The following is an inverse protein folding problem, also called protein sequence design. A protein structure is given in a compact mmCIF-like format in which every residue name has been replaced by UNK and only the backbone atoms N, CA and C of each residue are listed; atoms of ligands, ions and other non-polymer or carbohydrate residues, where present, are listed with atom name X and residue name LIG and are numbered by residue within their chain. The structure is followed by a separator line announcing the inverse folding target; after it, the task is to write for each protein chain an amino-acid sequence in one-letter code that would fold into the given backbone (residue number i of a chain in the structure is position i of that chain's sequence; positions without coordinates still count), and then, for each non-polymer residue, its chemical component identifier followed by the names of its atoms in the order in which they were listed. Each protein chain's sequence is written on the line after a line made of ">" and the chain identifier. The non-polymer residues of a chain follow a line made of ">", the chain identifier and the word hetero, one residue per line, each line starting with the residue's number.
data_IF_674562532336
#
_entry.id   IF_674562532336
#
_cell.length_a   1.000
_cell.length_b   1.000
_cell.length_c   1.000
_cell.angle_alpha   90.00
_cell.angle_beta   90.00
_cell.angle_gamma   90.00
#
_symmetry.space_group_name_H-M   'P 1'
#
loop_
_entity.id
_entity.type
_entity.pdbx_description
1 polymer ?
#
# COMPACT_ATOMS: atom_id res chain seq x y z
N UNK A 1 5.74 13.25 -64.63
CA UNK A 1 5.07 13.03 -63.90
C UNK A 1 4.99 11.96 -62.64
N UNK A 2 5.09 12.97 -61.56
CA UNK A 2 5.64 12.22 -60.47
C UNK A 2 5.04 11.45 -59.77
N UNK A 3 5.77 10.44 -58.97
CA UNK A 3 5.15 9.60 -58.10
C UNK A 3 5.20 9.56 -56.99
N UNK A 4 3.90 9.65 -56.42
CA UNK A 4 3.71 9.85 -55.04
C UNK A 4 4.08 8.87 -54.16
N UNK A 5 5.38 9.02 -53.07
CA UNK A 5 5.52 8.35 -52.13
C UNK A 5 4.85 8.13 -51.12
N UNK A 6 3.81 6.93 -50.68
CA UNK A 6 3.20 7.42 -49.70
C UNK A 6 3.80 6.96 -47.96
N UNK A 7 3.78 8.22 -47.42
CA UNK A 7 4.39 8.63 -46.19
C UNK A 7 3.72 7.20 -45.47
N UNK A 8 4.47 6.51 -45.11
CA UNK A 8 3.68 5.04 -43.92
C UNK A 8 3.92 5.47 -42.95
N UNK A 9 3.15 6.62 -41.97
CA UNK A 9 3.28 6.46 -40.16
C UNK A 9 3.17 5.52 -39.59
N UNK A 10 4.07 4.69 -39.22
CA UNK A 10 4.28 3.71 -38.09
C UNK A 10 4.10 4.13 -36.93
N UNK A 11 2.62 4.44 -36.74
CA UNK A 11 2.52 4.52 -35.11
C UNK A 11 2.91 3.51 -34.17
N UNK A 12 4.52 3.48 -33.51
CA UNK A 12 4.91 2.47 -32.69
C UNK A 12 4.07 3.28 -31.59
N UNK A 13 3.17 2.59 -30.87
CA UNK A 13 2.61 2.50 -30.21
C UNK A 13 3.41 2.17 -28.57
N UNK A 14 4.00 2.64 -28.19
CA UNK A 14 4.88 2.75 -26.79
C UNK A 14 4.19 1.98 -25.81
N UNK A 15 4.47 0.64 -25.64
CA UNK A 15 3.61 0.50 -24.15
C UNK A 15 4.53 0.53 -23.03
N UNK A 16 4.03 2.12 -22.37
CA UNK A 16 4.36 1.85 -21.16
C UNK A 16 4.18 0.89 -20.10
N UNK A 17 4.96 0.64 -19.53
CA UNK A 17 4.88 -0.14 -18.60
C UNK A 17 4.01 0.46 -17.65
N UNK A 18 2.62 -0.04 -17.65
CA UNK A 18 1.83 0.15 -16.41
C UNK A 18 2.64 -0.09 -14.72
N UNK A 19 3.56 0.93 -14.23
CA UNK A 19 4.03 0.19 -12.70
C UNK A 19 2.51 0.59 -11.88
N UNK A 20 1.98 -0.44 -11.13
CA UNK A 20 0.37 -0.69 -10.90
C UNK A 20 0.94 0.64 -9.38
N UNK A 21 0.32 1.53 -9.49
CA UNK A 21 0.15 2.88 -8.91
C UNK A 21 0.19 2.58 -7.85
N UNK A 22 0.86 2.32 -6.09
CA UNK A 22 1.34 2.06 -5.15
C UNK A 22 0.08 3.27 -4.48
N UNK A 23 -0.90 3.42 -3.77
CA UNK A 23 -1.42 4.47 -3.01
C UNK A 23 -2.13 4.10 -1.58
N UNK A 24 -2.09 5.12 -0.74
CA UNK A 24 -2.82 4.97 0.53
C UNK A 24 -4.66 4.66 0.44
N UNK A 25 -4.93 4.17 0.90
CA UNK A 25 -6.37 3.25 1.17
C UNK A 25 -6.87 3.72 2.70
N UNK A 26 -8.12 4.34 2.89
CA UNK A 26 -8.26 3.98 4.41
C UNK A 26 -8.52 2.89 5.00
N UNK A 27 -7.89 2.50 5.71
CA UNK A 27 -8.54 0.86 6.71
C UNK A 27 -10.09 1.02 7.39
N UNK A 28 -10.51 2.00 7.40
CA UNK A 28 -11.81 2.12 8.42
C UNK A 28 -12.34 1.26 8.97
N UNK A 29 -11.56 0.71 9.91
CA UNK A 29 -11.42 -0.37 11.01
C UNK A 29 -11.36 -1.52 10.26
N UNK A 30 -11.08 -1.82 8.69
CA UNK A 30 -10.82 -3.25 8.35
C UNK A 30 -9.62 -3.17 8.26
N UNK A 31 -9.11 -4.88 7.95
CA UNK A 31 -7.60 -5.28 7.76
C UNK A 31 -7.16 -4.66 6.56
N UNK A 32 -5.97 -4.21 6.24
CA UNK A 32 -5.34 -3.79 4.94
C UNK A 32 -5.42 -4.59 4.17
N UNK A 33 -5.27 -5.60 3.84
CA UNK A 33 -6.03 -6.99 3.33
C UNK A 33 -7.22 -6.58 2.74
N UNK A 34 -8.05 -6.55 3.65
CA UNK A 34 -9.86 -6.13 3.40
C UNK A 34 -9.98 -4.87 2.39
N UNK A 35 -9.20 -3.64 3.01
CA UNK A 35 -9.29 -2.52 2.63
C UNK A 35 -8.72 -2.37 1.01
N UNK A 36 -7.32 -2.87 0.95
CA UNK A 36 -6.85 -3.38 -0.36
C UNK A 36 -7.84 -3.42 -1.40
N UNK A 37 -8.41 -5.26 -0.75
CA UNK A 37 -9.51 -5.45 -1.36
C UNK A 37 -10.71 -5.67 -1.87
N UNK A 38 -11.16 -4.53 -1.31
CA UNK A 38 -12.19 -3.60 -1.40
C UNK A 38 -12.30 -2.69 -2.30
N UNK A 39 -10.67 -1.78 -2.97
CA UNK A 39 -10.38 -1.17 -3.79
C UNK A 39 -9.80 -1.77 -5.02
N UNK A 40 -9.71 -2.90 -5.22
CA UNK A 40 -9.20 -3.63 -6.57
C UNK A 40 -7.49 -4.04 -6.36
N UNK A 41 -7.18 -3.84 -5.23
CA UNK A 41 -5.57 -4.14 -5.27
C UNK A 41 -5.06 -4.99 -4.38
N UNK A 42 -3.64 -5.49 -4.44
CA UNK A 42 -3.09 -6.32 -2.83
C UNK A 42 -2.80 -4.89 -2.06
N UNK A 43 -2.60 -5.69 -0.61
CA UNK A 43 -1.56 -4.81 0.09
C UNK A 43 -0.03 -4.62 -0.03
N UNK A 44 0.51 -3.91 0.06
CA UNK A 44 1.98 -3.91 -0.13
C UNK A 44 2.40 -4.68 1.57
N UNK A 45 2.80 -5.74 1.18
CA UNK A 45 3.78 -6.38 2.27
C UNK A 45 5.00 -6.40 2.32
N UNK A 46 5.59 -6.08 3.52
CA UNK A 46 6.95 -5.82 4.31
C UNK A 46 7.44 -6.72 4.70
N UNK A 47 7.32 -7.84 4.79
CA UNK A 47 7.65 -9.47 5.56
C UNK A 47 6.84 -10.10 6.29
N UNK A 48 7.02 -11.05 6.63
CA UNK A 48 6.63 -12.47 7.59
C UNK A 48 6.43 -12.55 8.88
N UNK A 49 5.34 -12.53 9.39
CA UNK A 49 5.23 -12.70 11.15
C UNK A 49 5.26 -14.00 11.31
N UNK A 50 6.29 -14.94 12.01
CA UNK A 50 6.37 -16.15 12.14
C UNK A 50 5.97 -16.33 13.80
N UNK A 51 5.34 -17.75 14.36
CA UNK A 51 5.79 -18.66 13.42
C UNK A 51 4.14 -18.82 12.50
N UNK A 52 3.42 -17.68 12.56
CA UNK A 52 2.22 -17.57 12.24
C UNK A 52 1.72 -17.60 10.41
N UNK A 53 2.66 -17.48 9.77
CA UNK A 53 2.95 -17.21 8.05
C UNK A 53 2.04 -15.65 8.16
N UNK A 54 1.26 -15.06 8.81
CA UNK A 54 0.41 -14.22 8.83
C UNK A 54 1.59 -12.69 7.84
N UNK A 55 0.89 -12.21 6.99
CA UNK A 55 2.14 -11.00 6.23
C UNK A 55 1.76 -10.06 7.00
N UNK A 56 2.80 -9.05 7.28
CA UNK A 56 2.77 -7.71 7.44
C UNK A 56 2.12 -6.94 6.63
N UNK A 57 0.99 -5.93 6.87
CA UNK A 57 0.62 -5.46 5.96
C UNK A 57 1.71 -3.66 6.27
N UNK A 58 1.73 -3.17 5.07
CA UNK A 58 2.45 -1.90 5.39
C UNK A 58 1.03 -0.64 5.80
N UNK A 59 0.66 -0.13 6.81
CA UNK A 59 -0.02 1.38 6.65
C UNK A 59 0.65 2.02 7.61
N UNK A 60 0.19 3.28 8.02
CA UNK A 60 0.51 4.38 8.20
C UNK A 60 -0.46 4.99 9.21
N UNK A 61 -0.46 5.77 10.15
CA UNK A 61 -1.33 6.59 10.96
C UNK A 61 -0.89 7.59 11.69
N UNK A 62 -1.42 8.71 12.22
CA UNK A 62 -1.28 9.81 12.74
C UNK A 62 -0.97 9.44 14.19
N UNK A 63 0.25 8.70 14.66
CA UNK A 63 0.24 8.70 16.02
C UNK A 63 0.71 9.80 17.02
N UNK A 64 -0.09 9.85 18.12
CA UNK A 64 0.22 11.19 19.09
C UNK A 64 0.33 12.98 18.49
N UNK A 65 -0.67 12.54 17.16
CA UNK A 65 -0.67 13.88 16.63
C UNK A 65 0.43 14.44 15.45
N UNK A 66 1.55 13.39 15.55
CA UNK A 66 2.74 13.92 15.23
C UNK A 66 2.96 14.06 13.60
N UNK A 67 1.83 13.44 12.96
CA UNK A 67 1.81 13.27 11.50
C UNK A 67 1.80 11.87 11.60
N UNK A 68 1.31 11.34 9.96
CA UNK A 68 1.35 9.97 9.46
C UNK A 68 2.86 9.42 9.54
N UNK A 69 2.78 8.28 10.71
CA UNK A 69 3.92 7.07 10.75
C UNK A 69 3.45 5.63 10.10
N UNK A 70 4.86 5.21 9.65
CA UNK A 70 4.28 4.05 8.93
C UNK A 70 4.93 2.58 10.17
N UNK A 71 3.97 2.26 9.52
CA UNK A 71 3.67 0.77 10.28
C UNK A 71 3.00 -0.23 9.84
N UNK A 72 2.80 -1.48 10.95
CA UNK A 72 2.40 -2.62 10.26
C UNK A 72 1.00 -2.63 10.72
N UNK A 73 0.05 -3.53 10.09
CA UNK A 73 -1.71 -4.11 9.70
C UNK A 73 -0.94 -5.75 9.78
N UNK A 74 -1.43 -6.40 10.29
CA UNK A 74 -1.38 -7.67 10.38
C UNK A 74 -2.99 -8.25 10.40
N UNK A 75 -2.98 -9.41 10.55
CA UNK A 75 -4.11 -10.50 10.58
C UNK A 75 -5.09 -11.25 10.93
N UNK A 76 -4.49 -10.68 12.59
CA UNK A 76 -5.29 -11.52 13.77
C UNK A 76 -6.84 -11.11 14.00
N UNK A 77 -7.00 -11.33 15.12
CA UNK A 77 -8.52 -10.88 15.73
C UNK A 77 -8.50 -9.06 16.04
N UNK A 78 -7.41 -8.80 15.99
CA UNK A 78 -7.21 -7.45 16.28
C UNK A 78 -6.96 -6.99 14.94
N UNK A 79 -7.21 -7.12 14.16
CA UNK A 79 -7.21 -6.52 12.62
C UNK A 79 -7.23 -5.09 11.81
N UNK A 80 -8.00 -4.88 12.82
CA UNK A 80 -8.46 -3.37 12.55
C UNK A 80 -7.88 -1.94 13.49
N UNK A 81 -6.84 -2.22 13.50
CA UNK A 81 -5.41 -1.33 14.25
C UNK A 81 -4.32 -1.42 13.09
N UNK A 82 -3.51 0.13 13.07
CA UNK A 82 -2.51 0.13 12.66
C UNK A 82 -1.62 0.02 13.68
N UNK A 83 -0.35 -0.81 13.65
CA UNK A 83 0.73 -0.51 14.69
C UNK A 83 2.09 0.15 14.66
N UNK A 84 2.44 1.12 15.10
CA UNK A 84 3.50 2.09 14.76
C UNK A 84 4.45 1.95 15.63
N UNK A 85 5.88 2.02 15.47
CA UNK A 85 6.59 2.86 16.74
C UNK A 85 6.46 4.30 16.62
N UNK A 86 6.49 4.68 18.19
CA UNK A 86 6.24 5.81 18.92
C UNK A 86 7.46 5.87 20.14
N UNK A 87 7.75 7.49 20.27
CA UNK A 87 8.64 7.39 21.44
C UNK A 87 10.03 7.15 21.27
N UNK A 88 11.36 7.38 22.13
CA UNK A 88 12.91 7.05 22.15
C UNK A 88 13.42 6.21 22.57
N UNK A 89 14.58 5.75 22.18
CA UNK A 89 14.74 4.27 22.24
C UNK A 89 14.30 3.17 21.57
N UNK A 90 13.77 2.50 22.37
CA UNK A 90 12.95 1.13 21.40
C UNK A 90 12.53 1.07 20.84
N UNK A 91 11.33 2.10 20.94
CA UNK A 91 10.42 2.63 20.75
C UNK A 91 9.03 1.61 20.83
N UNK A 92 7.72 2.73 22.01
CA UNK A 92 6.95 2.08 22.44
C UNK A 92 5.98 1.85 20.61
N UNK A 93 5.31 0.44 21.16
CA UNK A 93 3.89 0.69 19.96
C UNK A 93 2.88 0.91 20.27
N UNK A 94 2.16 1.49 19.53
CA UNK A 94 1.25 2.57 19.60
C UNK A 94 0.03 1.44 18.14
N UNK A 95 -0.89 1.51 18.87
CA UNK A 95 -1.96 0.94 18.05
C UNK A 95 -3.14 1.71 17.57
N UNK A 96 -3.12 1.85 16.31
CA UNK A 96 -3.99 3.00 15.51
C UNK A 96 -5.15 2.86 15.26
N UNK A 97 -6.42 3.34 15.35
CA UNK A 97 -7.65 2.66 14.66
C UNK A 97 -7.57 3.49 13.14
N UNK A 98 -7.84 4.44 13.31
CA UNK A 98 -7.60 5.42 12.01
C UNK A 98 -6.22 5.83 11.34
N UNK A 99 -6.03 5.02 10.19
CA UNK A 99 -4.97 4.33 9.70
C UNK A 99 -5.52 4.72 8.14
N UNK A 100 -3.92 4.44 7.35
CA UNK A 100 -4.10 3.97 5.62
C UNK A 100 -3.22 2.82 5.70
N UNK A 101 -3.71 2.39 4.17
CA UNK A 101 -3.23 0.80 3.96
C UNK A 101 -2.53 1.32 2.73
N UNK A 102 -1.27 0.50 2.53
CA UNK A 102 -0.76 1.17 1.33
C UNK A 102 -1.28 -0.29 0.46
N UNK A 103 -1.15 0.17 -0.51
CA UNK A 103 -1.80 -0.84 -1.69
C UNK A 103 -1.26 -0.44 -3.16
N UNK A 104 -1.29 -2.19 -3.91
CA UNK A 104 -0.12 -2.14 -5.11
C UNK A 104 -1.71 -3.16 -5.91
#
# INVERSE_FOLDING_TARGET
>A
MVRALALALVLGTLATPSVAATSWVPGNGRSCEQACQGAGRRPVQSGVYLPSRQMFNVCAANTAGEGLRPGFNLRPSWSNVCVTAWGGGTGQARSERQYECLCE
#
